data_IF_769800450262
#
_entry.id   IF_769800450262
#
_cell.length_a   1.000
_cell.length_b   1.000
_cell.length_c   1.000
_cell.angle_alpha   90.00
_cell.angle_beta   90.00
_cell.angle_gamma   90.00
#
_symmetry.space_group_name_H-M   'P 1'
#
loop_
_entity.id
_entity.type
_entity.pdbx_description
1 polymer ?
#
# COMPACT_ATOMS: atom_id res chain seq x y z
N UNK A 1 38.83 4.04 66.45
CA UNK A 1 37.51 5.37 66.27
C UNK A 1 38.17 5.93 65.14
N UNK A 2 36.79 5.71 64.28
CA UNK A 2 36.62 6.36 62.53
C UNK A 2 37.73 7.14 62.15
N UNK A 3 37.65 7.41 60.54
CA UNK A 3 37.07 6.95 59.52
C UNK A 3 37.90 7.63 58.14
N UNK A 4 37.68 7.01 57.11
CA UNK A 4 37.31 7.22 56.29
C UNK A 4 38.45 7.91 54.85
N UNK A 5 39.27 7.47 53.77
CA UNK A 5 38.73 8.14 52.46
C UNK A 5 39.30 6.86 51.23
N UNK A 6 38.40 6.91 49.99
CA UNK A 6 38.13 7.83 49.15
C UNK A 6 39.65 7.19 48.34
N UNK A 7 39.38 6.56 46.82
CA UNK A 7 38.17 6.32 45.90
C UNK A 7 38.02 5.63 45.11
N UNK A 8 37.45 4.83 44.51
CA UNK A 8 37.16 3.85 43.14
C UNK A 8 37.37 3.98 42.51
N UNK A 9 37.67 3.32 41.20
CA UNK A 9 37.38 3.86 39.96
C UNK A 9 36.55 3.89 39.12
N UNK A 10 37.22 5.06 37.93
CA UNK A 10 36.02 4.96 36.77
C UNK A 10 35.29 3.94 36.59
N UNK A 11 33.97 4.27 36.68
CA UNK A 11 32.56 3.72 36.08
C UNK A 11 31.33 4.40 35.97
N UNK A 12 31.13 5.56 36.11
CA UNK A 12 29.60 6.24 36.01
C UNK A 12 29.65 7.65 34.92
N UNK A 13 30.64 6.93 33.56
CA UNK A 13 30.49 8.09 32.63
C UNK A 13 29.97 7.70 31.42
N UNK A 14 29.87 6.11 31.30
CA UNK A 14 29.19 5.70 29.79
C UNK A 14 27.63 5.12 30.36
N UNK A 15 27.20 5.16 31.47
CA UNK A 15 25.30 5.07 31.48
C UNK A 15 24.72 6.39 31.58
N UNK A 16 25.41 7.63 31.51
CA UNK A 16 24.92 8.96 31.05
C UNK A 16 24.62 9.34 29.92
N UNK A 17 25.41 8.83 28.85
CA UNK A 17 25.66 9.33 27.68
C UNK A 17 24.04 9.02 26.43
N UNK A 18 23.51 7.96 27.27
CA UNK A 18 22.40 7.26 26.39
C UNK A 18 20.80 8.51 26.66
N UNK A 19 20.95 8.66 27.88
CA UNK A 19 20.15 10.02 28.39
C UNK A 19 19.86 10.83 27.33
N UNK A 20 20.42 11.72 26.90
CA UNK A 20 20.41 12.99 25.83
C UNK A 20 20.76 12.99 24.04
N UNK A 21 20.35 11.39 23.93
CA UNK A 21 19.75 11.35 22.31
C UNK A 21 18.52 11.25 22.02
N UNK A 22 18.55 12.12 20.96
CA UNK A 22 16.78 12.45 20.78
C UNK A 22 16.71 11.21 19.74
N UNK A 23 15.11 10.99 19.87
CA UNK A 23 14.73 9.67 19.37
C UNK A 23 14.93 9.62 17.39
N UNK A 24 15.37 11.18 17.16
CA UNK A 24 16.09 10.59 15.53
C UNK A 24 17.76 10.13 15.86
N UNK A 25 18.15 10.34 17.09
CA UNK A 25 19.56 10.00 17.20
C UNK A 25 19.68 8.44 17.42
N UNK A 26 18.74 8.17 18.35
CA UNK A 26 18.35 6.45 18.38
C UNK A 26 17.79 5.96 17.00
N UNK A 27 16.84 6.53 16.44
CA UNK A 27 16.84 6.18 14.58
C UNK A 27 17.50 5.88 14.00
N UNK A 28 18.68 7.13 13.78
CA UNK A 28 19.60 6.90 13.24
C UNK A 28 20.87 6.07 13.75
N UNK A 29 20.66 5.55 14.87
CA UNK A 29 21.84 3.90 15.00
C UNK A 29 21.05 2.68 15.08
N UNK A 30 19.75 3.22 15.14
CA UNK A 30 18.84 1.69 14.93
C UNK A 30 19.10 1.53 13.60
N UNK A 31 18.65 2.20 12.73
CA UNK A 31 18.85 2.39 10.91
C UNK A 31 19.76 2.08 10.68
N UNK A 32 21.05 2.91 11.44
CA UNK A 32 22.40 2.63 10.88
C UNK A 32 22.94 0.97 11.37
N UNK A 33 22.06 0.36 12.46
CA UNK A 33 22.82 -1.01 12.96
C UNK A 33 22.07 -2.00 11.63
N UNK A 34 21.53 -1.28 10.80
CA UNK A 34 20.76 -2.50 10.04
C UNK A 34 21.76 -2.23 8.84
N UNK A 35 21.92 -0.83 8.27
CA UNK A 35 22.11 -0.33 6.98
C UNK A 35 23.70 -0.36 6.91
N UNK A 36 24.23 0.00 8.27
CA UNK A 36 25.84 0.07 8.62
C UNK A 36 26.68 -1.34 8.32
N UNK A 37 25.88 -2.55 8.87
CA UNK A 37 26.20 -4.22 7.79
C UNK A 37 26.03 -4.28 6.74
N UNK A 38 24.69 -3.40 6.26
CA UNK A 38 24.66 -3.48 4.77
C UNK A 38 25.31 -3.59 3.41
N UNK A 39 27.03 -2.71 4.04
CA UNK A 39 27.38 -2.55 3.15
C UNK A 39 28.26 -3.65 3.58
N UNK A 40 27.93 -5.26 4.13
CA UNK A 40 28.41 -6.46 3.97
C UNK A 40 27.42 -7.53 3.96
N UNK A 41 26.10 -6.97 3.81
CA UNK A 41 25.11 -7.79 4.28
C UNK A 41 24.95 -9.20 2.87
N UNK A 42 25.15 -10.39 3.95
CA UNK A 42 25.25 -11.20 3.20
C UNK A 42 24.05 -12.08 2.49
N UNK A 43 24.14 -12.39 1.22
CA UNK A 43 23.08 -13.24 0.50
C UNK A 43 22.88 -14.67 1.08
N UNK A 44 21.46 -14.17 1.48
CA UNK A 44 20.51 -15.28 2.05
C UNK A 44 20.81 -16.77 1.48
N UNK A 45 20.70 -18.24 2.44
CA UNK A 45 20.67 -19.34 2.35
C UNK A 45 20.14 -19.22 0.98
N UNK A 46 20.13 -20.27 -0.07
CA UNK A 46 19.51 -20.79 -1.48
C UNK A 46 18.64 -21.47 -1.05
N UNK A 47 16.88 -20.77 -1.19
CA UNK A 47 15.86 -21.55 -0.88
C UNK A 47 15.13 -21.45 0.60
N UNK A 48 15.62 -20.47 1.58
CA UNK A 48 15.29 -20.71 2.56
C UNK A 48 15.38 -19.09 3.22
N UNK A 49 15.15 -17.78 1.99
CA UNK A 49 15.26 -16.61 2.86
C UNK A 49 13.93 -16.31 2.90
N UNK A 50 14.28 -14.52 3.44
CA UNK A 50 13.01 -13.78 3.72
C UNK A 50 12.54 -12.85 2.09
N UNK A 51 11.37 -12.97 2.10
CA UNK A 51 10.64 -12.37 0.65
C UNK A 51 10.08 -11.07 0.98
N UNK A 52 10.04 -10.12 -0.08
CA UNK A 52 9.34 -8.97 0.66
C UNK A 52 8.67 -8.87 -0.51
N UNK A 53 7.43 -8.71 -0.38
CA UNK A 53 6.62 -7.93 -1.46
C UNK A 53 5.15 -6.88 -0.91
N UNK A 54 5.35 -6.01 -2.49
CA UNK A 54 4.32 -4.77 -2.22
C UNK A 54 3.23 -5.16 -3.63
N UNK A 55 2.23 -4.64 -2.99
CA UNK A 55 0.89 -4.68 -4.02
C UNK A 55 -0.37 -4.68 -3.09
N UNK A 56 -1.69 -4.86 -3.82
CA UNK A 56 -2.93 -4.59 -3.27
C UNK A 56 -3.00 -5.72 -2.35
N UNK A 57 -4.51 -5.83 -1.42
CA UNK A 57 -4.91 -6.29 -0.52
C UNK A 57 -5.54 -7.65 -1.04
N UNK A 58 -5.39 -7.63 -2.36
CA UNK A 58 -6.55 -8.86 -3.15
C UNK A 58 -4.97 -10.29 -3.14
N UNK A 59 -5.23 -10.92 -3.49
CA UNK A 59 -4.92 -12.08 -3.42
C UNK A 59 -4.77 -13.34 -4.93
N UNK A 60 -3.36 -13.41 -5.12
CA UNK A 60 -3.33 -14.12 -6.27
C UNK A 60 -3.40 -16.03 -5.95
N UNK A 61 -3.20 -16.87 -6.71
CA UNK A 61 -2.90 -18.07 -6.50
C UNK A 61 -1.19 -18.28 -5.76
N UNK A 62 -1.47 -18.97 -4.42
CA UNK A 62 -0.28 -19.00 -3.38
C UNK A 62 -0.35 -18.04 -2.91
N UNK A 63 -1.42 -16.60 -2.64
CA UNK A 63 -0.79 -15.97 -1.54
C UNK A 63 -0.67 -14.62 -1.70
N UNK A 64 0.61 -14.47 -3.20
CA UNK A 64 0.78 -13.26 -3.74
C UNK A 64 0.00 -12.36 -3.60
N UNK A 65 0.24 -11.00 -3.10
CA UNK A 65 -0.21 -9.37 -4.00
C UNK A 65 -0.62 -9.88 -4.87
N UNK A 66 -1.40 -9.33 -5.26
CA UNK A 66 -1.89 -8.76 -6.92
C UNK A 66 -1.44 -7.01 -7.17
N UNK A 67 -1.64 -6.92 -8.64
CA UNK A 67 -1.03 -5.50 -8.67
C UNK A 67 -2.02 -4.82 -8.21
N UNK A 68 -1.63 -3.31 -7.99
CA UNK A 68 -2.59 -2.42 -7.06
C UNK A 68 -3.49 -1.51 -8.40
N UNK A 69 -4.64 -1.51 -8.18
CA UNK A 69 -5.06 -0.43 -9.22
C UNK A 69 -5.49 0.76 -8.88
N UNK A 70 -4.77 1.83 -9.80
CA UNK A 70 -4.87 3.14 -9.34
C UNK A 70 -6.27 4.13 -10.41
N UNK A 71 -6.33 5.26 -9.86
CA UNK A 71 -7.14 6.18 -10.55
C UNK A 71 -7.15 7.41 -10.32
N UNK A 72 -7.14 8.10 -11.75
CA UNK A 72 -6.25 9.66 -11.39
C UNK A 72 -6.94 10.64 -10.52
N UNK A 73 -6.52 11.18 -10.25
CA UNK A 73 -6.42 11.86 -8.96
C UNK A 73 -7.07 11.22 -7.73
N UNK A 74 -6.94 10.15 -7.31
CA UNK A 74 -7.65 9.36 -6.33
C UNK A 74 -7.01 8.91 -5.40
N UNK A 75 -6.79 8.76 -4.45
CA UNK A 75 -5.86 7.85 -3.68
C UNK A 75 -6.02 6.05 -3.69
N UNK A 76 -4.90 5.85 -3.91
CA UNK A 76 -4.84 4.27 -4.05
C UNK A 76 -4.26 3.78 -2.76
N UNK A 77 -4.57 2.74 -2.04
CA UNK A 77 -4.28 1.84 -0.84
C UNK A 77 -2.79 0.75 -1.70
N UNK A 78 -1.70 0.94 -1.20
CA UNK A 78 -0.67 -0.17 -1.01
C UNK A 78 -0.17 -0.91 -0.16
N UNK A 79 0.21 -2.04 -0.18
CA UNK A 79 -0.02 -2.94 0.90
C UNK A 79 1.81 -3.69 0.58
N UNK A 80 2.32 -3.73 1.91
CA UNK A 80 3.58 -4.42 2.51
C UNK A 80 3.10 -5.84 2.72
N UNK A 81 3.90 -6.70 2.18
CA UNK A 81 4.19 -8.46 2.98
C UNK A 81 5.61 -8.71 2.77
N UNK A 82 5.48 -9.48 3.78
CA UNK A 82 7.04 -10.54 3.95
C UNK A 82 6.36 -11.96 3.74
N UNK A 83 7.22 -12.46 3.43
CA UNK A 83 7.21 -14.39 3.76
C UNK A 83 8.62 -14.93 4.31
N UNK A 84 8.58 -15.84 4.79
CA UNK A 84 9.72 -16.57 5.33
C UNK A 84 9.95 -17.82 5.48
N UNK A 85 10.27 -18.84 4.61
CA UNK A 85 9.94 -19.95 4.59
C UNK A 85 10.60 -20.62 5.91
N UNK A 86 9.71 -21.80 6.81
CA UNK A 86 10.13 -22.28 7.95
C UNK A 86 11.49 -23.37 7.16
N UNK A 87 13.38 -23.21 7.53
CA UNK A 87 13.83 -23.69 7.45
C UNK A 87 14.03 -24.99 8.06
N UNK A 88 13.18 -25.82 8.41
CA UNK A 88 13.20 -27.10 9.31
C UNK A 88 13.72 -27.42 10.56
N UNK A 89 14.39 -26.20 11.20
CA UNK A 89 15.45 -26.37 12.31
C UNK A 89 14.32 -25.86 13.53
N UNK A 90 14.80 -26.27 14.64
CA UNK A 90 13.57 -25.60 15.76
C UNK A 90 14.35 -24.58 16.44
N UNK A 91 13.72 -23.74 16.84
CA UNK A 91 14.20 -21.91 17.74
C UNK A 91 13.96 -21.25 17.28
N UNK A 92 14.26 -20.04 18.10
CA UNK A 92 14.07 -18.29 17.61
C UNK A 92 15.36 -17.91 16.61
N UNK A 93 16.12 -18.56 17.49
CA UNK A 93 17.33 -17.84 16.62
C UNK A 93 18.13 -18.29 15.42
N UNK A 94 16.96 -18.26 14.29
CA UNK A 94 16.90 -18.91 13.14
C UNK A 94 16.85 -17.51 12.06
N UNK A 95 17.10 -18.33 10.84
CA UNK A 95 16.86 -17.60 9.67
C UNK A 95 15.71 -17.07 9.13
N UNK A 96 14.81 -17.89 9.27
CA UNK A 96 13.38 -17.85 9.85
C UNK A 96 12.46 -17.39 10.14
N UNK A 97 12.79 -16.82 11.56
CA UNK A 97 12.34 -15.69 12.30
C UNK A 97 13.02 -14.69 12.12
N UNK A 98 12.28 -13.11 11.91
CA UNK A 98 12.99 -12.09 11.71
C UNK A 98 12.83 -11.09 12.81
N UNK A 99 14.12 -10.44 13.27
CA UNK A 99 14.15 -9.63 14.59
C UNK A 99 13.93 -8.45 13.83
N UNK A 100 13.50 -8.17 12.71
CA UNK A 100 13.06 -6.82 11.98
C UNK A 100 13.79 -6.85 10.35
N UNK A 101 13.51 -5.69 9.98
CA UNK A 101 13.53 -5.52 8.45
C UNK A 101 13.85 -4.21 8.08
N UNK A 102 14.08 -3.72 7.40
CA UNK A 102 14.26 -2.50 5.99
C UNK A 102 13.75 -2.68 4.80
N UNK A 103 12.68 -2.63 4.33
CA UNK A 103 11.81 -2.27 2.65
C UNK A 103 12.02 -0.88 2.32
N UNK A 104 12.64 -0.82 1.35
CA UNK A 104 13.32 0.36 0.57
C UNK A 104 12.51 0.23 -0.61
N UNK A 105 11.96 1.45 -0.87
CA UNK A 105 11.48 1.42 -2.33
C UNK A 105 11.87 2.34 -3.20
N UNK A 106 11.80 2.60 -4.30
CA UNK A 106 11.28 3.51 -5.77
C UNK A 106 10.29 3.37 -6.59
N UNK A 107 9.60 4.36 -6.40
CA UNK A 107 8.02 4.94 -7.22
C UNK A 107 8.57 5.80 -8.27
N UNK A 108 6.95 5.32 -8.95
CA UNK A 108 6.88 6.56 -10.14
C UNK A 108 6.73 7.55 -9.04
N UNK A 109 7.42 9.02 -9.48
CA UNK A 109 6.75 10.36 -9.29
C UNK A 109 5.41 11.02 -9.83
N UNK A 110 5.03 10.32 -10.73
CA UNK A 110 3.17 10.82 -10.42
C UNK A 110 2.42 9.79 -9.38
N UNK A 111 3.14 8.93 -8.67
CA UNK A 111 2.47 8.97 -7.07
C UNK A 111 3.29 9.62 -6.21
N UNK A 112 2.22 10.32 -5.57
CA UNK A 112 2.60 11.29 -4.35
C UNK A 112 2.23 10.09 -2.95
N UNK A 113 2.98 9.80 -2.10
CA UNK A 113 3.02 9.08 -0.79
C UNK A 113 2.53 9.94 0.00
N UNK A 114 1.66 9.79 0.79
CA UNK A 114 0.86 10.26 1.78
C UNK A 114 1.36 9.30 3.15
N UNK A 115 2.59 9.82 3.55
CA UNK A 115 3.38 9.64 4.81
C UNK A 115 2.60 9.29 6.26
N UNK A 116 1.48 10.17 6.17
CA UNK A 116 0.56 10.36 7.61
C UNK A 116 -0.61 9.42 7.16
N UNK A 117 -0.66 8.68 5.85
CA UNK A 117 -1.98 7.74 5.83
C UNK A 117 -1.06 6.15 6.22
N UNK A 118 0.36 6.00 6.61
CA UNK A 118 0.49 4.67 6.43
C UNK A 118 -0.16 4.37 7.94
N UNK A 119 -0.60 3.05 8.05
CA UNK A 119 -1.32 2.33 9.08
C UNK A 119 -1.06 0.89 8.78
N UNK A 120 -0.94 0.24 9.66
CA UNK A 120 -0.89 -1.57 10.11
C UNK A 120 -2.35 -1.52 10.74
N UNK A 121 -2.69 -2.61 9.52
CA UNK A 121 -4.33 -2.71 9.48
C UNK A 121 -4.33 -3.98 10.32
N UNK A 122 -5.53 -3.94 11.16
CA UNK A 122 -5.61 -4.88 12.41
C UNK A 122 -5.56 -6.66 11.95
N UNK A 123 -5.51 -6.42 10.58
CA UNK A 123 -5.40 -8.21 9.93
C UNK A 123 -3.62 -8.18 9.43
N UNK A 124 -3.03 -6.87 9.51
CA UNK A 124 -1.42 -7.21 9.80
C UNK A 124 -1.03 -7.82 11.16
N UNK A 125 -0.35 -8.68 11.05
CA UNK A 125 0.17 -9.55 12.06
C UNK A 125 0.87 -8.44 13.07
N UNK A 126 1.79 -7.33 12.64
CA UNK A 126 2.04 -6.45 13.44
C UNK A 126 0.87 -5.73 14.41
N UNK A 127 -0.08 -6.17 14.35
CA UNK A 127 -1.53 -5.98 15.31
C UNK A 127 -1.28 -7.34 16.87
N UNK A 128 -0.58 -7.98 16.35
CA UNK A 128 -0.38 -9.70 17.28
C UNK A 128 0.87 -9.52 17.58
N UNK A 129 1.86 -8.27 17.45
CA UNK A 129 3.31 -8.49 17.56
C UNK A 129 4.02 -7.16 18.24
N UNK A 130 3.78 -6.56 19.57
CA UNK A 130 4.15 -5.47 19.75
C UNK A 130 5.92 -5.06 18.78
N UNK A 131 5.68 -4.92 17.89
CA UNK A 131 6.97 -4.03 17.36
C UNK A 131 7.19 -3.43 17.91
N UNK A 132 8.05 -2.83 18.64
CA UNK A 132 9.31 -1.84 19.60
C UNK A 132 8.97 -0.50 18.96
N UNK A 133 9.67 -0.63 17.26
CA UNK A 133 10.01 0.43 16.64
C UNK A 133 9.07 0.17 15.22
N UNK A 134 9.00 0.85 14.39
CA UNK A 134 8.31 1.25 12.99
C UNK A 134 8.66 2.67 12.55
N UNK A 135 9.31 2.83 11.06
CA UNK A 135 9.33 3.83 10.75
C UNK A 135 9.12 3.84 9.13
N UNK A 136 7.87 4.79 9.23
CA UNK A 136 8.12 4.65 8.03
C UNK A 136 7.89 6.10 7.21
N UNK A 137 8.73 6.55 6.18
CA UNK A 137 9.06 7.87 5.43
C UNK A 137 9.01 8.09 3.79
N UNK A 138 8.47 8.74 3.54
CA UNK A 138 8.43 9.03 2.05
C UNK A 138 8.87 10.10 1.88
N UNK A 139 9.72 10.00 0.44
CA UNK A 139 10.19 11.39 0.01
C UNK A 139 9.57 11.26 -1.48
N UNK A 140 8.77 12.18 -2.04
CA UNK A 140 8.42 12.44 -3.51
C UNK A 140 9.05 13.49 -3.97
N UNK A 141 10.28 14.11 -3.74
CA UNK A 141 11.14 14.97 -4.26
C UNK A 141 12.04 14.24 -5.15
N UNK A 142 11.93 14.34 -6.51
CA UNK A 142 12.71 13.81 -7.35
C UNK A 142 14.13 14.54 -7.46
N UNK A 143 14.17 15.78 -7.23
CA UNK A 143 15.29 16.58 -7.62
C UNK A 143 16.61 16.66 -6.89
N UNK A 144 16.66 15.56 -5.98
CA UNK A 144 17.63 15.56 -4.70
C UNK A 144 18.68 14.53 -5.18
N UNK A 145 18.25 13.36 -6.05
CA UNK A 145 19.82 12.94 -6.81
C UNK A 145 18.73 11.09 -7.15
N UNK A 146 18.12 10.59 -6.30
CA UNK A 146 17.45 9.46 -6.18
C UNK A 146 16.18 9.06 -6.64
N UNK A 147 15.28 10.03 -6.91
CA UNK A 147 13.89 9.62 -7.10
C UNK A 147 12.88 10.11 -6.23
N UNK A 148 11.89 9.27 -6.44
CA UNK A 148 11.03 8.89 -5.38
C UNK A 148 10.54 7.48 -4.66
N UNK A 149 10.96 7.98 -2.79
CA UNK A 149 11.36 6.82 -2.42
C UNK A 149 11.02 6.96 -1.31
N UNK A 150 10.90 5.48 -0.65
CA UNK A 150 9.90 5.46 0.64
C UNK A 150 10.72 4.17 1.64
N UNK A 151 10.77 4.58 2.36
CA UNK A 151 11.43 3.21 3.77
C UNK A 151 10.33 2.62 4.57
N UNK A 152 10.21 1.68 4.83
CA UNK A 152 9.13 0.91 5.93
C UNK A 152 10.51 0.17 6.96
N UNK A 153 10.76 0.44 7.95
CA UNK A 153 11.78 -0.57 9.12
C UNK A 153 10.51 -0.40 9.80
N UNK A 154 11.20 -1.66 10.67
CA UNK A 154 10.41 -2.61 11.35
C UNK A 154 11.75 -2.91 12.67
N UNK A 155 11.60 -2.97 13.80
CA UNK A 155 12.06 -3.90 14.75
C UNK A 155 11.44 -4.37 15.57
N UNK A 156 11.46 -5.76 16.10
CA UNK A 156 10.50 -6.24 16.91
C UNK A 156 10.77 -6.09 18.22
N UNK A 157 12.03 -5.96 18.56
CA UNK A 157 12.46 -5.84 19.98
C UNK A 157 13.63 -4.98 20.12
N UNK A 158 13.13 -4.10 20.94
CA UNK A 158 14.44 -3.09 20.89
C UNK A 158 14.63 -1.99 22.19
N UNK A 159 13.90 -2.64 23.65
CA UNK A 159 13.66 -2.05 24.73
C UNK A 159 14.06 -3.18 25.44
N UNK A 160 14.67 -3.40 26.69
CA UNK A 160 15.33 -4.51 27.54
C UNK A 160 14.03 -4.40 28.74
N UNK A 161 13.71 -5.68 29.22
CA UNK A 161 14.50 -7.04 29.01
C UNK A 161 14.01 -7.80 27.69
N UNK A 162 14.86 -8.34 27.00
CA UNK A 162 14.93 -9.05 25.76
C UNK A 162 14.40 -10.28 26.37
N UNK A 163 12.99 -10.66 25.38
CA UNK A 163 12.23 -11.74 25.15
C UNK A 163 12.77 -12.41 24.01
N UNK A 164 13.56 -11.81 22.74
CA UNK A 164 13.47 -12.89 22.01
C UNK A 164 12.12 -13.02 21.17
N UNK A 165 11.59 -12.09 20.87
CA UNK A 165 10.46 -11.73 20.12
C UNK A 165 10.67 -11.60 19.19
N UNK A 166 10.50 -12.67 17.89
CA UNK A 166 10.79 -12.33 16.27
C UNK A 166 9.49 -12.43 15.59
N UNK A 167 9.17 -11.83 14.32
CA UNK A 167 7.89 -12.13 13.61
C UNK A 167 8.14 -13.29 12.79
N UNK A 168 7.18 -14.44 12.66
CA UNK A 168 7.07 -15.69 13.22
C UNK A 168 7.45 -16.46 11.42
N UNK A 169 7.97 -17.50 10.78
CA UNK A 169 7.80 -18.09 9.58
C UNK A 169 6.84 -18.36 9.11
N UNK A 170 6.73 -18.25 8.06
CA UNK A 170 5.63 -17.85 6.93
C UNK A 170 5.93 -18.43 5.21
N UNK A 171 4.88 -19.56 5.69
CA UNK A 171 5.19 -20.13 3.75
C UNK A 171 4.07 -19.68 2.80
N UNK A 172 3.62 -17.95 3.53
CA UNK A 172 2.77 -17.13 2.75
C UNK A 172 2.95 -15.89 2.89
N UNK A 173 2.88 -14.81 1.78
CA UNK A 173 3.27 -14.06 2.20
C UNK A 173 1.79 -12.84 3.26
N UNK A 174 2.54 -12.59 4.65
CA UNK A 174 2.01 -11.81 5.50
C UNK A 174 1.64 -10.55 5.57
N UNK A 175 0.69 -10.03 5.85
CA UNK A 175 0.85 -8.21 5.72
C UNK A 175 1.76 -7.71 6.45
N UNK A 176 2.44 -6.25 6.45
CA UNK A 176 2.93 -5.52 7.86
C UNK A 176 2.38 -4.94 7.75
N UNK A 177 1.75 -3.73 6.64
CA UNK A 177 1.06 -2.40 6.73
C UNK A 177 0.63 -1.93 5.20
N UNK A 178 0.24 -0.74 5.22
CA UNK A 178 -0.08 0.05 4.44
C UNK A 178 -0.44 1.23 4.46
N UNK A 179 -0.08 1.95 3.01
CA UNK A 179 0.19 3.55 2.81
C UNK A 179 -0.77 3.82 1.73
N UNK A 180 -1.49 4.90 1.76
CA UNK A 180 -2.01 5.83 0.90
C UNK A 180 -1.10 6.37 -0.38
N UNK A 181 -1.51 6.12 -1.55
CA UNK A 181 -0.83 7.30 -3.00
C UNK A 181 -2.09 7.73 -3.08
N UNK A 182 -1.54 9.42 -3.39
CA UNK A 182 -2.13 10.28 -4.55
C UNK A 182 -1.85 9.77 -5.88
N UNK A 183 -2.92 9.60 -6.70
CA UNK A 183 -2.14 9.59 -8.29
C UNK A 183 -2.37 10.73 -9.06
N UNK A 184 -1.14 11.53 -9.44
CA UNK A 184 -1.51 12.43 -10.31
C UNK A 184 -1.91 12.53 -11.62
N UNK A 185 -2.73 13.62 -11.58
CA UNK A 185 -3.80 14.07 -12.65
C UNK A 185 -3.55 13.72 -13.97
N UNK A 186 -1.71 13.60 -14.46
CA UNK A 186 -1.41 13.56 -15.72
C UNK A 186 -1.42 12.48 -16.30
N UNK A 187 -1.50 11.42 -15.40
CA UNK A 187 -1.50 9.69 -15.65
C UNK A 187 -2.04 9.69 -16.55
N UNK A 188 -2.32 8.93 -17.63
CA UNK A 188 -3.12 7.89 -18.78
C UNK A 188 -3.34 6.72 -18.22
N UNK A 189 -4.66 6.32 -18.83
CA UNK A 189 -4.77 4.51 -18.34
C UNK A 189 -3.98 3.63 -19.09
N UNK A 190 -3.42 2.87 -18.34
CA UNK A 190 -2.74 1.96 -19.19
C UNK A 190 -1.64 2.17 -18.88
N UNK A 191 -1.49 3.32 -17.99
CA UNK A 191 -0.17 3.57 -17.47
C UNK A 191 0.35 2.96 -16.45
N UNK A 192 1.72 2.26 -16.20
CA UNK A 192 2.25 1.35 -15.02
C UNK A 192 2.79 1.78 -14.38
N UNK A 193 2.47 2.23 -13.29
CA UNK A 193 3.51 3.40 -12.01
C UNK A 193 3.98 2.16 -11.42
N UNK A 194 5.25 2.00 -11.42
CA UNK A 194 6.18 1.42 -10.72
C UNK A 194 6.43 1.28 -9.36
N UNK A 195 6.17 0.44 -8.62
CA UNK A 195 7.01 0.70 -6.94
C UNK A 195 7.66 -0.55 -6.68
N UNK A 196 8.93 -0.20 -7.08
CA UNK A 196 10.15 -1.59 -7.16
C UNK A 196 10.92 -1.33 -5.69
N UNK A 197 11.01 -2.60 -5.09
CA UNK A 197 12.39 -2.31 -4.16
C UNK A 197 13.99 -2.08 -4.70
N UNK A 198 14.66 -0.86 -4.63
CA UNK A 198 15.63 -0.77 -4.22
C UNK A 198 16.79 -0.07 -3.28
N UNK A 199 17.54 -0.47 -3.38
CA UNK A 199 19.01 -0.25 -2.82
C UNK A 199 19.88 0.76 -3.17
N UNK A 200 20.85 1.04 -2.25
CA UNK A 200 21.31 2.24 -2.73
C UNK A 200 20.66 3.76 -2.17
N UNK A 201 19.35 3.65 -1.95
CA UNK A 201 18.92 5.25 -2.00
C UNK A 201 18.94 6.06 -0.54
N UNK A 202 18.31 6.82 -0.51
CA UNK A 202 18.77 7.40 0.78
C UNK A 202 17.00 8.06 1.36
N UNK A 203 16.49 7.93 0.59
CA UNK A 203 15.25 8.54 1.44
C UNK A 203 15.49 10.25 1.74
N UNK A 204 14.73 10.87 2.84
CA UNK A 204 15.21 12.06 3.38
C UNK A 204 16.37 12.18 4.40
N UNK A 205 17.41 11.04 3.97
CA UNK A 205 18.62 10.93 4.66
C UNK A 205 20.00 11.40 4.10
N UNK A 206 21.31 10.56 4.84
CA UNK A 206 22.27 10.68 3.82
C UNK A 206 23.10 9.48 4.02
N UNK A 207 22.02 8.42 4.19
CA UNK A 207 23.30 6.83 4.31
C UNK A 207 22.76 6.28 3.73
N UNK A 208 22.71 5.62 2.12
CA UNK A 208 22.37 4.68 1.52
C UNK A 208 22.02 3.49 2.16
N UNK A 209 20.65 2.88 2.24
CA UNK A 209 19.59 1.86 2.74
C UNK A 209 19.53 0.70 1.83
N UNK A 210 19.24 -0.49 2.47
CA UNK A 210 19.40 -1.47 1.57
C UNK A 210 17.63 -2.41 2.47
N UNK A 211 17.45 -3.30 1.01
CA UNK A 211 16.14 -4.26 1.33
C UNK A 211 17.06 -5.23 2.21
N UNK A 212 16.76 -5.33 3.35
CA UNK A 212 17.46 -6.43 4.58
C UNK A 212 16.54 -6.79 5.57
N UNK A 213 17.06 -7.96 5.94
CA UNK A 213 16.35 -8.10 6.91
C UNK A 213 17.24 -8.67 8.11
N UNK A 214 16.66 -8.16 9.41
CA UNK A 214 17.53 -8.92 10.32
C UNK A 214 17.17 -10.73 10.92
N UNK A 215 18.18 -11.74 10.79
CA UNK A 215 17.90 -13.07 11.74
C UNK A 215 19.15 -13.55 12.03
N UNK A 216 18.99 -14.71 13.03
CA UNK A 216 19.75 -15.05 14.02
C UNK A 216 21.22 -14.12 14.12
N UNK A 217 20.33 -12.91 14.07
CA UNK A 217 21.88 -11.80 14.93
C UNK A 217 22.58 -11.49 13.01
N UNK A 218 22.04 -11.63 12.14
CA UNK A 218 22.87 -11.25 10.98
C UNK A 218 22.21 -10.57 9.92
N UNK A 219 22.68 -9.27 9.46
CA UNK A 219 21.73 -8.72 8.15
C UNK A 219 22.10 -9.27 7.07
N UNK A 220 21.17 -9.89 6.79
CA UNK A 220 20.51 -11.03 5.41
C UNK A 220 19.85 -10.31 4.35
N UNK A 221 19.93 -10.34 2.77
CA UNK A 221 19.32 -9.55 1.79
C UNK A 221 18.43 -10.65 1.45
N UNK A 222 17.12 -9.36 1.38
CA UNK A 222 15.87 -10.18 0.69
C UNK A 222 15.46 -10.33 -0.74
N UNK A 223 14.97 -11.25 -0.56
CA UNK A 223 14.66 -11.84 -1.96
C UNK A 223 13.16 -10.33 -2.11
N UNK A 224 12.88 -9.88 -3.06
CA UNK A 224 12.40 -8.56 -3.54
C UNK A 224 11.29 -9.18 -4.83
N UNK A 225 9.98 -9.19 -4.63
CA UNK A 225 9.06 -8.89 -5.72
C UNK A 225 8.26 -7.50 -5.79
N UNK A 226 8.76 -7.16 -6.96
CA UNK A 226 8.39 -5.84 -7.32
C UNK A 226 6.80 -5.60 -7.34
N UNK A 227 6.28 -4.31 -7.81
CA UNK A 227 4.72 -4.22 -8.15
C UNK A 227 4.33 -2.32 -8.57
N UNK A 228 3.14 -1.97 -8.38
CA UNK A 228 3.28 -0.99 -8.99
C UNK A 228 1.36 -0.53 -9.14
N UNK A 229 1.01 0.36 -9.70
CA UNK A 229 -0.34 0.81 -9.72
C UNK A 229 -0.24 1.38 -11.09
N UNK A 230 -1.30 0.00 -11.77
CA UNK A 230 -1.91 0.29 -12.69
C UNK A 230 -3.38 0.97 -13.01
N UNK A 231 -2.88 2.20 -13.79
CA UNK A 231 -3.96 3.21 -13.86
C UNK A 231 -5.16 2.59 -15.07
N UNK A 232 -6.18 2.34 -14.11
CA UNK A 232 -7.57 2.02 -14.61
C UNK A 232 -8.76 2.96 -15.15
N UNK A 233 -9.54 2.91 -15.95
CA UNK A 233 -10.46 3.20 -16.24
C UNK A 233 -11.92 3.27 -15.74
N UNK A 234 -11.82 3.72 -14.24
CA UNK A 234 -12.50 4.16 -12.95
C UNK A 234 -13.29 5.53 -13.08
N UNK A 235 -13.87 6.11 -14.28
CA UNK A 235 -14.66 6.70 -14.21
C UNK A 235 -15.30 7.29 -12.89
N UNK A 236 -15.48 7.93 -11.86
CA UNK A 236 -16.63 8.68 -11.34
C UNK A 236 -17.91 8.56 -12.09
N UNK A 237 -18.73 8.47 -12.08
CA UNK A 237 -20.34 8.96 -12.72
C UNK A 237 -21.16 9.19 -11.72
N UNK A 238 -22.34 9.48 -12.23
CA UNK A 238 -23.77 9.84 -11.58
C UNK A 238 -24.51 9.04 -12.24
N UNK A 239 -24.86 8.09 -11.05
CA UNK A 239 -25.29 7.21 -11.43
C UNK A 239 -27.37 7.13 -12.05
N UNK A 240 -27.58 7.12 -13.17
CA UNK A 240 -28.59 8.13 -14.28
C UNK A 240 -27.91 8.91 -15.24
N UNK A 241 -26.69 9.30 -15.38
CA UNK A 241 -25.99 9.59 -16.49
C UNK A 241 -25.23 8.88 -17.57
N UNK A 242 -26.48 8.24 -18.28
CA UNK A 242 -26.39 7.37 -19.06
C UNK A 242 -25.66 7.49 -20.97
N UNK A 243 -25.74 9.03 -20.56
CA UNK A 243 -25.26 9.95 -21.86
C UNK A 243 -23.70 10.76 -21.41
N UNK A 244 -23.32 10.60 -20.59
CA UNK A 244 -22.31 11.03 -19.97
C UNK A 244 -22.05 12.56 -20.29
N UNK A 245 -22.72 13.25 -20.29
CA UNK A 245 -23.32 14.98 -20.30
C UNK A 245 -23.05 15.51 -19.12
N UNK A 246 -22.81 14.50 -17.43
CA UNK A 246 -22.47 15.27 -16.44
C UNK A 246 -23.33 15.93 -15.65
N UNK A 247 -25.05 15.37 -16.65
CA UNK A 247 -25.94 15.48 -15.91
C UNK A 247 -27.28 14.82 -16.00
N UNK A 248 -28.03 14.09 -14.77
CA UNK A 248 -29.37 12.89 -15.09
C UNK A 248 -30.43 13.91 -15.15
N UNK A 249 -30.77 13.69 -16.55
CA UNK A 249 -32.06 14.45 -16.97
C UNK A 249 -32.88 13.39 -18.16
N UNK A 250 -33.96 13.91 -18.78
CA UNK A 250 -35.03 12.95 -19.41
C UNK A 250 -33.66 12.58 -20.52
N UNK A 251 -33.34 12.88 -21.05
CA UNK A 251 -32.42 12.52 -21.77
C UNK A 251 -31.18 11.05 -21.86
N UNK A 252 -31.24 10.88 -20.20
CA UNK A 252 -30.63 9.38 -19.73
C UNK A 252 -31.41 8.44 -19.76
N UNK A 253 -32.72 8.44 -19.68
CA UNK A 253 -33.69 7.23 -19.96
C UNK A 253 -34.02 7.06 -21.54
N UNK A 254 -33.61 7.94 -22.21
CA UNK A 254 -33.38 8.12 -23.71
C UNK A 254 -33.02 7.08 -24.05
N UNK A 255 -31.54 7.32 -23.65
CA UNK A 255 -30.29 6.70 -24.02
C UNK A 255 -29.99 5.32 -23.09
N UNK A 256 -30.56 4.99 -22.22
CA UNK A 256 -31.05 3.23 -22.06
C UNK A 256 -31.55 2.79 -22.58
N UNK A 257 -33.29 3.22 -22.92
CA UNK A 257 -33.22 2.95 -24.29
C UNK A 257 -32.78 2.74 -25.43
N UNK A 258 -31.65 3.78 -26.11
CA UNK A 258 -31.14 3.16 -27.31
C UNK A 258 -29.91 2.70 -26.90
N UNK A 259 -29.51 2.23 -26.13
CA UNK A 259 -28.38 1.39 -25.72
C UNK A 259 -29.03 -0.26 -25.36
N UNK A 260 -30.15 -0.32 -24.91
CA UNK A 260 -31.26 -1.89 -24.83
C UNK A 260 -31.29 -2.05 -25.97
N UNK A 261 -32.69 -1.39 -26.02
CA UNK A 261 -33.32 -1.64 -27.20
C UNK A 261 -33.35 -1.54 -28.93
N UNK A 262 -33.06 -0.31 -28.58
CA UNK A 262 -32.16 0.06 -30.41
C UNK A 262 -30.91 0.70 -30.77
N UNK A 263 -30.31 -0.53 -29.69
CA UNK A 263 -28.96 -0.87 -29.99
C UNK A 263 -28.20 -0.75 -31.56
N UNK A 264 -28.95 -1.76 -32.10
CA UNK A 264 -28.98 -2.34 -33.90
C UNK A 264 -29.55 -1.20 -34.57
N UNK A 265 -30.18 0.00 -34.26
CA UNK A 265 -30.75 0.73 -35.30
C UNK A 265 -30.06 2.24 -34.61
N UNK A 266 -29.13 3.02 -33.55
CA UNK A 266 -28.92 3.53 -33.38
C UNK A 266 -27.07 3.70 -32.79
N UNK A 267 -26.71 2.34 -32.66
CA UNK A 267 -24.96 2.58 -33.24
C UNK A 267 -24.52 3.03 -31.88
N UNK A 268 -25.64 3.26 -30.61
CA UNK A 268 -25.21 4.02 -29.37
C UNK A 268 -24.52 2.80 -28.55
N UNK A 269 -23.40 3.02 -27.72
CA UNK A 269 -22.91 1.59 -26.75
C UNK A 269 -22.33 3.21 -25.64
N UNK A 270 -22.53 2.84 -24.45
CA UNK A 270 -22.66 3.86 -23.29
C UNK A 270 -21.11 3.86 -22.87
N UNK A 271 -20.64 4.99 -22.89
CA UNK A 271 -19.27 5.03 -22.15
C UNK A 271 -19.29 4.75 -21.25
N UNK A 272 -20.39 4.42 -19.68
CA UNK A 272 -20.36 3.85 -19.14
C UNK A 272 -21.52 3.22 -18.35
N UNK A 273 -21.24 1.64 -18.29
CA UNK A 273 -22.75 1.16 -18.03
C UNK A 273 -22.99 1.16 -16.74
N UNK A 274 -22.50 1.52 -15.71
CA UNK A 274 -22.84 1.59 -14.21
C UNK A 274 -23.61 3.20 -13.99
N UNK A 275 -23.50 3.95 -15.06
CA UNK A 275 -24.06 5.47 -15.06
C UNK A 275 -25.85 5.02 -15.67
N UNK A 276 -25.88 3.88 -16.50
CA UNK A 276 -26.87 3.40 -17.49
C UNK A 276 -27.69 2.53 -16.52
N UNK A 277 -27.00 1.43 -15.62
CA UNK A 277 -28.00 0.99 -14.36
C UNK A 277 -28.17 2.02 -13.33
N UNK A 278 -29.24 2.35 -13.45
CA UNK A 278 -30.33 3.60 -12.96
C UNK A 278 -31.01 2.68 -11.65
N UNK A 279 -31.06 1.33 -11.67
CA UNK A 279 -31.56 0.77 -10.48
C UNK A 279 -30.42 -0.11 -9.48
N UNK A 280 -29.54 -0.24 -9.93
CA UNK A 280 -27.92 -0.60 -9.20
C UNK A 280 -28.45 -2.24 -9.15
N UNK A 281 -28.84 -3.26 -9.81
CA UNK A 281 -29.13 -4.69 -9.29
C UNK A 281 -28.29 -5.48 -10.76
N UNK A 282 -27.16 -4.67 -11.12
CA UNK A 282 -25.87 -5.30 -12.25
C UNK A 282 -26.20 -5.38 -13.50
N UNK A 283 -27.60 -5.34 -14.23
CA UNK A 283 -28.15 -6.01 -15.90
C UNK A 283 -28.42 -4.04 -16.21
N UNK A 284 -27.60 -4.29 -17.08
CA UNK A 284 -28.13 -3.16 -18.11
C UNK A 284 -29.36 -3.19 -19.15
N UNK A 285 -30.86 -2.77 -18.30
CA UNK A 285 -31.78 -3.33 -19.22
C UNK A 285 -32.92 -1.99 -19.27
N UNK A 286 -34.18 -2.16 -19.89
CA UNK A 286 -35.33 -1.33 -19.39
C UNK A 286 -35.64 -1.02 -18.32
N UNK A 287 -36.08 -1.79 -17.64
CA UNK A 287 -36.26 -1.71 -15.84
C UNK A 287 -35.76 -0.24 -15.76
N UNK A 288 -34.26 0.22 -15.68
CA UNK A 288 -32.88 1.32 -15.50
C UNK A 288 -33.84 2.55 -16.02
N UNK A 289 -34.49 2.71 -17.31
CA UNK A 289 -35.32 3.95 -17.89
C UNK A 289 -36.32 4.15 -17.22
N UNK A 290 -37.16 3.38 -16.51
CA UNK A 290 -38.92 3.04 -15.75
C UNK A 290 -38.16 3.62 -14.38
N UNK A 291 -36.94 2.49 -13.99
CA UNK A 291 -36.53 3.27 -12.31
C UNK A 291 -36.46 5.11 -12.64
N UNK A 292 -35.14 5.47 -13.36
CA UNK A 292 -34.86 6.56 -13.75
C UNK A 292 -36.22 7.81 -13.98
N UNK A 293 -37.15 7.70 -15.05
CA UNK A 293 -38.60 8.13 -15.11
C UNK A 293 -39.10 8.12 -13.33
N UNK A 294 -39.76 7.49 -12.97
CA UNK A 294 -40.07 6.71 -11.84
C UNK A 294 -39.76 7.95 -10.58
N UNK A 295 -38.42 7.66 -10.43
CA UNK A 295 -37.62 8.73 -9.63
C UNK A 295 -38.15 10.42 -10.21
N UNK A 296 -37.61 10.44 -11.46
CA UNK A 296 -37.89 12.47 -11.64
C UNK A 296 -39.57 12.59 -12.07
N UNK A 297 -40.23 11.72 -12.05
CA UNK A 297 -41.67 12.11 -12.54
C UNK A 297 -42.54 11.45 -11.44
N UNK A 298 -42.52 10.49 -10.88
CA UNK A 298 -43.35 10.11 -9.77
C UNK A 298 -43.19 9.62 -7.87
N UNK A 299 -42.26 10.90 -8.25
CA UNK A 299 -41.23 10.53 -6.37
C UNK A 299 -40.70 9.54 -6.18
N UNK A 300 -40.29 8.73 -7.39
CA UNK A 300 -39.79 7.03 -7.19
C UNK A 300 -38.36 7.64 -5.86
N UNK A 301 -37.61 5.94 -5.66
CA UNK A 301 -36.38 6.34 -4.40
C UNK A 301 -35.45 6.81 -5.65
N UNK A 302 -34.50 7.72 -4.99
CA UNK A 302 -33.19 8.31 -5.66
C UNK A 302 -32.55 7.01 -6.07
N UNK A 303 -32.14 7.07 -7.10
CA UNK A 303 -30.99 6.38 -7.35
C UNK A 303 -29.92 5.71 -6.59
N UNK A 304 -29.55 4.77 -6.77
CA UNK A 304 -28.66 4.48 -5.50
C UNK A 304 -27.07 4.86 -5.52
N UNK A 305 -26.35 4.97 -4.67
CA UNK A 305 -25.30 5.30 -4.30
C UNK A 305 -24.21 5.34 -6.07
N UNK A 306 -24.00 5.66 -6.66
CA UNK A 306 -23.32 7.40 -6.00
C UNK A 306 -24.60 7.87 -6.30
N UNK A 307 -25.05 8.02 -7.06
CA UNK A 307 -26.92 8.49 -7.19
C UNK A 307 -26.43 9.66 -8.34
N UNK A 308 -27.70 10.37 -8.53
CA UNK A 308 -27.97 11.36 -9.68
C UNK A 308 -27.26 12.87 -9.23
N UNK A 309 -26.57 13.12 -7.82
CA UNK A 309 -26.01 14.12 -7.86
C UNK A 309 -24.43 14.50 -7.55
N UNK A 310 -23.95 13.58 -7.11
CA UNK A 310 -22.34 13.77 -6.84
C UNK A 310 -21.53 12.40 -8.26
N UNK A 311 -20.95 12.56 -8.52
CA UNK A 311 -19.75 11.73 -9.19
C UNK A 311 -19.34 10.62 -7.85
N UNK A 312 -19.33 9.55 -7.94
CA UNK A 312 -18.86 8.86 -7.45
C UNK A 312 -18.44 7.33 -7.88
N UNK A 313 -17.87 6.33 -7.29
CA UNK A 313 -17.75 4.88 -7.68
C UNK A 313 -18.60 4.26 -7.75
N UNK A 314 -19.14 2.83 -8.10
CA UNK A 314 -20.25 2.22 -8.30
C UNK A 314 -19.69 1.33 -6.57
N UNK A 315 -20.61 1.63 -5.77
CA UNK A 315 -20.13 1.08 -4.17
C UNK A 315 -20.38 -0.89 -4.75
N UNK A 316 -20.87 -1.07 -5.62
CA UNK A 316 -21.48 -2.78 -5.69
C UNK A 316 -20.63 -2.93 -6.99
N UNK A 317 -19.90 -4.03 -6.66
CA UNK A 317 -19.45 -5.07 -7.14
C UNK A 317 -19.71 -6.22 -8.71
N UNK A 318 -20.40 -5.46 -10.00
CA UNK A 318 -20.84 -6.35 -10.90
C UNK A 318 -19.99 -6.61 -12.24
N UNK A 319 -20.79 -7.24 -12.96
CA UNK A 319 -19.50 -6.78 -14.76
C UNK A 319 -20.05 -5.76 -14.99
N UNK A 320 -20.99 -4.83 -14.79
CA UNK A 320 -20.93 -3.59 -15.41
C UNK A 320 -19.53 -3.07 -15.41
N UNK A 321 -19.14 -2.13 -16.54
CA UNK A 321 -17.75 -0.96 -16.20
C UNK A 321 -17.77 0.34 -17.23
N UNK A 322 -17.31 1.13 -16.50
CA UNK A 322 -16.88 2.40 -16.99
C UNK A 322 -16.24 2.50 -18.06
N UNK A 323 -16.15 1.51 -18.85
CA UNK A 323 -15.80 1.73 -20.26
C UNK A 323 -15.83 2.97 -21.42
N UNK A 324 -14.92 4.11 -20.61
CA UNK A 324 -14.26 5.37 -20.95
C UNK A 324 -12.89 4.48 -21.80
N UNK A 325 -13.14 4.64 -23.59
CA UNK A 325 -11.32 4.17 -23.80
C UNK A 325 -10.94 5.69 -23.11
N UNK A 326 -9.55 5.41 -22.75
CA UNK A 326 -8.56 6.67 -22.63
C UNK A 326 -8.08 7.21 -23.51
N UNK A 327 -9.24 8.66 -23.83
CA UNK A 327 -8.67 9.62 -24.73
C UNK A 327 -8.18 11.07 -24.09
#
# INVERSE_FOLDING_TARGET
KRNATASQGLLPCFQHLLHALSLQTVVLFAVLLVSTTASQAQVGPEGGGASFFVGSNQRGAGGSPLTVRGFPSQRTEVFFYYNSPEDGIPGPEQNDHLQGFSMVFCYDCRLNCIEESFRIPPEAITSVIAADFVEFQCDNDPGDGDGCEMLLAVLVETVPPFRGDTLPPTSRPLMVGSVQFEVDSRVSCGDELPIEFCDGVNVRGRVPLQNVYAAANQSLSARTINSGVVIDSGRLFQRGDCNSDNRVTISDPISVLMATILAQEFDFEPSCEDACDGNDDGVLDIGDAVYLLGWMFRSGLLPPAPGPYIFGLDPTEDALECTMPCE
#
